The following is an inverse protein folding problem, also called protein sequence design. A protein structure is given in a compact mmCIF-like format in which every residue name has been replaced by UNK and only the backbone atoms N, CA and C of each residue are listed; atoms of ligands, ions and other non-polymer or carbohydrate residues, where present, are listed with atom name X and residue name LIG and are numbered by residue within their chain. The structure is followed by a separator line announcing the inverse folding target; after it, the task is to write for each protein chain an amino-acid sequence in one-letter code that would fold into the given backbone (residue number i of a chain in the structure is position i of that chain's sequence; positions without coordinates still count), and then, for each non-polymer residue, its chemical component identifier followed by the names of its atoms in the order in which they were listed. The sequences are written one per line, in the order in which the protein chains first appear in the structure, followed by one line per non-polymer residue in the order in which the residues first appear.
data_IF_622158304821
#
_entry.id   IF_622158304821
#
_cell.length_a   1.000
_cell.length_b   1.000
_cell.length_c   1.000
_cell.angle_alpha   90.00
_cell.angle_beta   90.00
_cell.angle_gamma   90.00
#
_symmetry.space_group_name_H-M   'P 1'
#
loop_
_entity.id
_entity.type
_entity.pdbx_description
1 polymer ?
#
# COMPACT_ATOMS: atom_id res chain seq x y z
N UNK A 1 -20.39 -1.25 -5.41
CA UNK A 1 -20.28 -0.48 -4.85
C UNK A 1 -19.45 0.87 -6.01
N UNK A 2 -19.77 2.15 -5.63
CA UNK A 2 -18.66 3.20 -6.20
C UNK A 2 -17.12 2.60 -5.12
N UNK A 3 -16.46 3.23 -6.18
CA UNK A 3 -14.82 2.95 -5.99
C UNK A 3 -14.84 3.91 -4.16
N UNK A 4 -14.23 3.77 -3.22
CA UNK A 4 -14.64 4.76 -1.88
C UNK A 4 -13.25 6.11 -2.08
N UNK A 5 -12.51 6.02 -2.84
CA UNK A 5 -11.37 7.16 -3.06
C UNK A 5 -11.17 7.22 -4.77
N UNK A 6 -10.66 8.52 -5.36
CA UNK A 6 -10.56 9.02 -6.47
C UNK A 6 -9.01 9.53 -6.72
N UNK A 7 -8.27 9.46 -7.38
CA UNK A 7 -7.01 9.66 -7.72
C UNK A 7 -6.93 10.90 -7.40
N UNK A 8 -7.84 11.99 -7.40
CA UNK A 8 -8.41 13.57 -7.05
C UNK A 8 -7.90 13.64 -5.96
N UNK A 9 -8.27 12.78 -4.53
CA UNK A 9 -8.25 13.12 -3.37
C UNK A 9 -6.67 12.70 -2.45
N UNK A 10 -5.42 12.46 -3.35
CA UNK A 10 -4.71 12.22 -3.11
C UNK A 10 -3.59 13.29 -4.17
N UNK A 11 -3.65 13.92 -4.45
CA UNK A 11 -3.42 15.00 -5.34
C UNK A 11 -2.48 15.76 -4.12
N UNK A 12 -2.68 16.33 -3.49
CA UNK A 12 -1.69 17.04 -2.49
C UNK A 12 -1.07 16.59 -1.32
N UNK A 13 -1.06 14.84 -1.58
CA UNK A 13 0.16 14.16 -0.28
C UNK A 13 1.00 13.40 -1.07
N UNK A 14 0.60 13.56 -1.91
CA UNK A 14 2.62 12.56 -3.38
C UNK A 14 2.74 14.00 -4.26
N UNK A 15 3.79 14.02 -4.80
CA UNK A 15 3.87 14.54 -6.47
C UNK A 15 3.65 13.87 -7.64
N UNK A 16 3.58 12.39 -7.42
CA UNK A 16 3.36 11.95 -8.44
C UNK A 16 2.31 10.71 -8.20
N UNK A 17 1.54 10.22 -8.35
CA UNK A 17 0.48 9.02 -8.37
C UNK A 17 1.11 8.17 -8.67
N UNK A 18 2.49 8.14 -9.78
CA UNK A 18 3.09 6.33 -9.62
C UNK A 18 3.99 6.66 -8.15
N UNK A 19 4.03 6.97 -7.34
CA UNK A 19 4.50 7.17 -5.74
C UNK A 19 3.68 6.74 -4.73
N UNK A 20 2.21 7.26 -5.14
CA UNK A 20 0.80 6.70 -4.45
C UNK A 20 1.18 5.44 -4.58
N UNK A 21 1.06 4.89 -5.85
CA UNK A 21 0.92 3.16 -5.77
C UNK A 21 2.01 2.54 -5.34
N UNK A 22 2.93 3.19 -5.89
CA UNK A 22 4.86 2.40 -4.90
C UNK A 22 4.23 1.96 -3.56
N UNK A 23 3.96 2.84 -2.87
CA UNK A 23 3.61 3.10 -1.38
C UNK A 23 2.74 2.40 -1.15
N UNK A 24 1.66 2.61 -1.44
CA UNK A 24 0.25 2.08 -1.26
C UNK A 24 0.40 0.60 -1.06
N UNK A 25 0.89 0.41 -2.55
CA UNK A 25 1.30 -1.22 -2.90
C UNK A 25 2.25 -1.83 -1.79
N UNK A 26 3.02 -1.87 -1.35
CA UNK A 26 4.06 -1.93 -0.55
C UNK A 26 3.26 -2.15 0.76
N UNK A 27 2.91 -0.97 1.42
CA UNK A 27 1.92 -0.99 2.77
C UNK A 27 0.74 -1.97 2.49
N UNK A 28 -0.10 -2.30 1.33
CA UNK A 28 -1.20 -3.20 1.18
C UNK A 28 -0.18 -4.06 1.36
N UNK A 29 0.54 -5.03 0.75
CA UNK A 29 1.69 -6.15 1.02
C UNK A 29 2.10 -6.73 2.35
N UNK A 30 2.98 -5.61 3.29
CA UNK A 30 2.92 -5.60 4.71
C UNK A 30 1.59 -6.28 5.35
N UNK A 31 0.31 -5.14 4.81
CA UNK A 31 -0.83 -5.30 6.17
C UNK A 31 -1.38 -6.87 5.41
N UNK A 32 -1.44 -7.12 4.45
CA UNK A 32 -1.87 -8.79 3.82
C UNK A 32 -0.83 -9.67 4.74
N UNK A 33 0.39 -9.61 4.82
CA UNK A 33 1.18 -10.33 5.61
C UNK A 33 1.22 -10.52 6.97
N UNK A 34 1.11 -9.65 7.70
CA UNK A 34 0.69 -9.38 8.62
C UNK A 34 -1.12 -10.30 9.60
N UNK A 35 -1.79 -9.53 8.63
CA UNK A 35 -2.75 -10.36 8.94
C UNK A 35 -3.45 -12.20 8.59
N UNK A 36 -3.38 -12.89 9.99
CA UNK A 36 -3.86 -13.93 9.83
C UNK A 36 -5.09 -14.45 9.31
N UNK A 37 -5.29 -14.10 8.02
CA UNK A 37 -6.25 -14.45 7.36
C UNK A 37 -6.91 -16.18 7.29
N UNK A 38 -7.49 -16.43 8.66
CA UNK A 38 -8.55 -17.59 8.78
C UNK A 38 -9.45 -17.51 7.83
N UNK A 39 -9.36 -18.98 7.18
CA UNK A 39 -10.50 -18.74 6.07
C UNK A 39 -12.16 -17.98 6.71
N UNK A 40 -12.23 -17.14 5.06
CA UNK A 40 -13.73 -16.35 5.79
C UNK A 40 -13.41 -14.95 6.44
N UNK A 41 -12.18 -14.75 7.19
CA UNK A 41 -11.79 -13.48 7.70
C UNK A 41 -11.76 -12.54 6.05
N UNK A 42 -11.11 -12.53 5.30
CA UNK A 42 -11.23 -12.17 3.37
C UNK A 42 -12.28 -11.45 3.19
N UNK A 43 -13.55 -12.47 3.97
CA UNK A 43 -14.77 -11.92 3.14
C UNK A 43 -15.60 -10.99 3.79
N UNK A 44 -15.01 -10.60 5.13
CA UNK A 44 -15.70 -9.52 6.16
C UNK A 44 -14.50 -8.57 6.58
N UNK A 45 -13.19 -8.87 6.24
CA UNK A 45 -12.26 -7.94 6.46
C UNK A 45 -12.32 -6.67 5.07
N UNK A 46 -11.12 -5.73 5.34
CA UNK A 46 -11.48 -4.86 4.78
C UNK A 46 -10.08 -5.30 3.89
N UNK A 47 -10.37 -4.86 2.72
CA UNK A 47 -9.10 -4.82 1.90
C UNK A 47 -7.52 -4.10 2.05
N UNK A 48 -6.77 -4.76 2.12
CA UNK A 48 -5.26 -4.09 2.93
C UNK A 48 -5.40 -2.94 2.16
N UNK A 49 -5.62 -2.88 0.68
CA UNK A 49 -5.35 -1.49 -0.75
C UNK A 49 -6.33 -0.66 -0.16
N UNK A 50 -7.30 -0.52 0.47
CA UNK A 50 -8.38 0.40 0.93
C UNK A 50 -7.43 0.88 2.33
N UNK A 51 -7.10 -0.50 3.34
CA UNK A 51 -6.73 0.69 4.92
C UNK A 51 -4.73 1.32 4.10
N UNK A 52 -4.52 1.01 3.20
CA UNK A 52 -3.38 1.78 2.83
C UNK A 52 -3.00 2.96 2.43
N UNK A 53 -4.35 3.13 1.58
CA UNK A 53 -5.04 4.51 1.15
C UNK A 53 -5.63 5.20 2.08
N UNK A 54 -6.51 4.73 3.53
CA UNK A 54 -6.72 5.65 4.34
C UNK A 54 -5.59 6.20 5.39
N UNK A 55 -4.38 5.19 5.28
CA UNK A 55 -3.43 5.54 6.25
C UNK A 55 -2.44 6.18 5.48
N UNK A 56 -2.39 6.65 3.77
CA UNK A 56 -1.97 7.98 3.51
C UNK A 56 -2.66 8.83 3.86
N UNK A 57 -4.03 8.50 3.49
CA UNK A 57 -5.38 9.94 3.64
C UNK A 57 -4.77 10.58 5.24
N UNK A 58 -4.73 9.88 5.78
CA UNK A 58 -3.88 10.48 7.61
C UNK A 58 -2.57 10.54 7.32
N UNK A 59 -1.96 11.24 6.47
CA UNK A 59 -0.43 11.23 6.64
C UNK A 59 0.36 10.43 7.62
N UNK A 60 0.06 9.02 7.58
CA UNK A 60 0.92 7.86 8.38
C UNK A 60 1.92 7.08 7.25
N UNK A 61 1.60 7.13 6.28
CA UNK A 61 2.66 7.26 5.16
C UNK A 61 2.97 8.64 4.26
N UNK A 62 4.10 8.46 3.75
CA UNK A 62 4.82 9.76 3.27
C UNK A 62 6.24 8.69 2.41
N UNK A 63 6.33 9.29 1.44
CA UNK A 63 7.60 8.93 0.30
C UNK A 63 8.78 9.51 1.14
N UNK A 64 10.05 8.85 1.23
CA UNK A 64 10.91 9.27 1.57
C UNK A 64 12.42 8.98 -0.02
N UNK A 65 12.82 9.52 -0.55
CA UNK A 65 13.92 9.88 -1.15
C UNK A 65 15.03 9.27 -0.61
N UNK A 66 15.36 8.57 0.53
CA UNK A 66 16.33 7.82 0.87
C UNK A 66 16.07 6.35 0.56
N UNK A 67 14.68 5.77 0.90
CA UNK A 67 14.56 4.72 0.27
C UNK A 67 14.61 3.97 -0.83
N UNK A 68 14.54 5.36 -2.44
CA UNK A 68 14.97 5.01 -3.38
C UNK A 68 15.91 4.49 -3.64
N UNK A 69 17.27 5.48 -2.94
CA UNK A 69 18.55 5.16 -3.05
C UNK A 69 18.97 3.56 -2.55
N UNK A 70 18.17 2.58 -1.71
CA UNK A 70 18.69 1.41 -0.99
C UNK A 70 18.36 0.17 -1.74
N UNK A 71 17.87 0.37 -3.28
CA UNK A 71 17.85 -0.39 -4.40
C UNK A 71 17.42 -1.94 -4.33
N UNK A 72 16.20 -2.17 -3.02
CA UNK A 72 15.87 -3.17 -2.04
C UNK A 72 14.42 -3.13 -2.67
N UNK A 73 14.19 -2.25 -3.88
CA UNK A 73 12.72 -2.18 -4.79
C UNK A 73 11.93 -3.65 -4.86
N UNK A 74 12.93 -4.37 -5.68
CA UNK A 74 12.28 -5.86 -6.37
C UNK A 74 13.26 -7.31 -6.09
N UNK A 75 13.81 -6.79 -4.76
CA UNK A 75 14.94 -8.00 -4.50
C UNK A 75 14.24 -9.58 -3.60
N UNK A 76 12.53 -9.30 -3.28
CA UNK A 76 11.88 -10.21 -2.28
C UNK A 76 10.98 -11.35 -2.98
N UNK A 77 11.38 -11.50 -4.58
CA UNK A 77 10.19 -12.22 -5.45
C UNK A 77 11.30 -13.63 -6.12
N UNK A 78 12.71 -13.49 -5.95
CA UNK A 78 13.76 -14.51 -6.64
C UNK A 78 13.66 -15.90 -5.41
N UNK A 79 13.37 -16.25 -4.57
CA UNK A 79 13.88 -17.43 -3.58
C UNK A 79 12.52 -18.24 -3.00
N UNK A 80 11.88 -19.20 -4.49
CA UNK A 80 10.82 -20.09 -3.55
C UNK A 80 11.18 -21.13 -4.97
N UNK A 81 12.06 -21.59 -5.26
CA UNK A 81 12.43 -23.31 -5.63
C UNK A 81 12.29 -24.13 -4.82
#
# INVERSE_FOLDING_TARGET
MPAPYCVDDFKDKFDSLYRLVIVAGKRSVQISRTESHGFGAAARGRKPTITSLEEVMENKLTWSAEEEAAGDFFADDEESE
#
